data_IF_271926916659
#
_entry.id   IF_271926916659
#
_cell.length_a   1.000
_cell.length_b   1.000
_cell.length_c   1.000
_cell.angle_alpha   90.00
_cell.angle_beta   90.00
_cell.angle_gamma   90.00
#
_symmetry.space_group_name_H-M   'P 1'
#
loop_
_entity.id
_entity.type
_entity.pdbx_description
1 polymer ?
#
# COMPACT_ATOMS: atom_id res chain seq x y z
N UNK A 1 -7.64 -2.46 -10.69
CA UNK A 1 -7.10 -1.13 -11.31
C UNK A 1 -7.55 -0.27 -11.82
N UNK A 2 -8.24 1.06 -11.60
CA UNK A 2 -8.88 1.64 -12.33
C UNK A 2 -8.60 2.15 -13.85
N UNK A 3 -9.54 1.71 -15.05
CA UNK A 3 -8.83 1.91 -16.20
C UNK A 3 -8.11 3.23 -16.34
N UNK A 4 -8.50 4.61 -15.97
CA UNK A 4 -7.82 5.56 -15.84
C UNK A 4 -6.27 5.90 -15.62
N UNK A 5 -6.63 5.34 -14.44
CA UNK A 5 -4.57 5.27 -13.29
C UNK A 5 -3.78 4.74 -14.36
N UNK A 6 -4.13 3.07 -14.74
CA UNK A 6 -3.58 2.53 -15.69
C UNK A 6 -2.94 2.82 -17.19
N UNK A 7 -3.95 4.31 -17.51
CA UNK A 7 -3.79 4.86 -18.65
C UNK A 7 -2.81 5.92 -18.33
N UNK A 8 -2.86 6.93 -17.26
CA UNK A 8 -2.02 8.05 -16.76
C UNK A 8 -0.91 7.42 -16.71
N UNK A 9 -0.53 6.72 -16.01
CA UNK A 9 0.87 6.16 -15.54
C UNK A 9 2.29 5.94 -16.51
N UNK A 10 0.83 5.16 -17.47
CA UNK A 10 1.79 4.44 -18.91
C UNK A 10 2.26 5.81 -19.41
N UNK A 11 1.21 7.09 -19.59
CA UNK A 11 1.61 8.30 -20.60
C UNK A 11 2.76 8.97 -19.91
N UNK A 12 2.54 9.23 -18.76
CA UNK A 12 3.75 9.38 -17.84
C UNK A 12 5.57 8.92 -17.87
N UNK A 13 4.94 7.50 -17.77
CA UNK A 13 6.62 7.02 -17.98
C UNK A 13 6.96 6.74 -19.65
N UNK A 14 6.02 6.61 -20.39
CA UNK A 14 6.41 6.58 -21.47
C UNK A 14 7.10 8.33 -22.03
N UNK A 15 7.01 9.43 -21.61
CA UNK A 15 6.94 10.63 -22.24
C UNK A 15 8.34 10.89 -22.95
N UNK A 16 8.25 10.91 -24.40
CA UNK A 16 9.13 11.45 -25.28
C UNK A 16 8.44 12.67 -25.39
N UNK A 17 7.89 13.24 -24.59
CA UNK A 17 6.88 14.86 -24.79
C UNK A 17 8.00 15.91 -23.78
N UNK A 18 7.98 17.12 -24.03
CA UNK A 18 8.54 18.00 -23.53
C UNK A 18 8.03 18.26 -22.23
N UNK A 19 8.71 19.20 -21.39
CA UNK A 19 8.57 19.84 -20.19
C UNK A 19 6.67 20.12 -19.66
N UNK A 20 5.44 20.82 -20.65
CA UNK A 20 4.33 20.45 -20.69
C UNK A 20 3.48 19.33 -20.72
N UNK A 21 4.32 18.79 -21.56
CA UNK A 21 3.20 17.43 -21.57
C UNK A 21 2.93 16.93 -20.52
N UNK A 22 4.09 16.80 -19.58
CA UNK A 22 4.28 15.63 -18.82
C UNK A 22 3.47 16.51 -17.37
N UNK A 23 3.50 17.92 -17.65
CA UNK A 23 2.27 18.46 -16.30
C UNK A 23 1.06 17.97 -16.64
N UNK A 24 0.82 18.03 -17.89
CA UNK A 24 -0.89 17.90 -18.04
C UNK A 24 -1.39 15.81 -17.31
N UNK A 25 0.14 15.50 -18.03
CA UNK A 25 -0.68 14.28 -17.60
C UNK A 25 -0.21 14.11 -15.86
N UNK A 26 0.46 14.93 -15.20
CA UNK A 26 0.09 14.64 -13.66
C UNK A 26 -0.79 15.29 -12.94
N UNK A 27 -1.35 16.56 -13.47
CA UNK A 27 -2.66 17.17 -13.71
C UNK A 27 -4.10 15.75 -13.69
N UNK A 28 -3.66 15.26 -14.73
CA UNK A 28 -5.40 14.07 -15.17
C UNK A 28 -4.25 12.90 -14.03
N UNK A 29 -4.00 12.76 -13.27
CA UNK A 29 -3.62 11.94 -12.51
C UNK A 29 -3.92 12.05 -11.28
N UNK A 30 -3.93 13.32 -10.67
CA UNK A 30 -3.86 13.70 -9.48
C UNK A 30 -5.21 14.48 -9.61
N UNK A 31 -6.31 14.87 -10.95
CA UNK A 31 -7.54 14.73 -10.46
C UNK A 31 -8.45 13.62 -10.85
N UNK A 32 -7.95 12.46 -10.89
CA UNK A 32 -8.65 10.92 -11.33
C UNK A 32 -8.43 10.75 -9.60
N UNK A 33 -7.67 11.21 -8.63
CA UNK A 33 -8.19 10.21 -7.39
C UNK A 33 -9.54 10.07 -6.83
N UNK A 34 -10.17 10.62 -7.79
CA UNK A 34 -11.92 10.69 -7.52
C UNK A 34 -12.59 9.63 -7.54
N UNK A 35 -11.51 9.04 -8.68
CA UNK A 35 -11.87 7.51 -8.49
C UNK A 35 -11.35 6.37 -7.90
N UNK A 36 -10.24 6.74 -7.42
CA UNK A 36 -9.47 5.64 -6.81
C UNK A 36 -10.75 5.72 -5.47
N UNK A 37 -11.08 6.69 -5.01
CA UNK A 37 -12.20 6.86 -3.53
C UNK A 37 -13.28 5.80 -4.20
N UNK A 38 -13.82 5.88 -5.38
CA UNK A 38 -14.94 4.57 -5.41
C UNK A 38 -14.30 3.69 -5.40
N UNK A 39 -12.87 3.21 -5.63
CA UNK A 39 -12.60 1.76 -5.28
C UNK A 39 -12.98 1.19 -3.63
N UNK A 40 -12.89 2.15 -2.93
CA UNK A 40 -12.38 1.87 -1.25
C UNK A 40 -13.38 0.86 -0.54
N UNK A 41 -14.47 1.24 -0.73
CA UNK A 41 -15.84 0.17 -0.28
C UNK A 41 -15.19 -1.55 -0.72
N UNK A 42 -14.78 -1.49 -2.10
CA UNK A 42 -14.59 -2.57 -2.48
C UNK A 42 -12.84 -3.21 -1.64
N UNK A 43 -12.20 -2.53 -1.72
CA UNK A 43 -10.96 -3.10 -0.84
C UNK A 43 -11.24 -3.04 0.65
N UNK A 44 -11.97 -2.17 1.35
CA UNK A 44 -12.39 -2.80 2.40
C UNK A 44 -12.94 -4.36 2.57
N UNK A 45 -14.40 -4.30 1.64
CA UNK A 45 -15.33 -5.97 1.52
C UNK A 45 -13.73 -7.10 1.10
N UNK A 46 -12.93 -6.69 0.50
CA UNK A 46 -11.98 -7.70 0.14
C UNK A 46 -11.25 -7.93 1.89
N UNK A 47 -10.98 -6.83 2.26
CA UNK A 47 -10.12 -7.11 3.96
C UNK A 47 -10.78 -8.10 4.75
N UNK A 48 -11.94 -7.26 5.04
CA UNK A 48 -12.99 -8.09 5.99
C UNK A 48 -13.33 -9.49 5.77
N UNK A 49 -13.32 -9.34 3.96
CA UNK A 49 -13.66 -11.26 3.58
C UNK A 49 -12.24 -12.09 3.54
N UNK A 50 -11.52 -11.68 3.40
CA UNK A 50 -10.16 -12.55 3.11
C UNK A 50 -8.90 -12.62 4.13
N UNK A 51 -9.32 -11.28 5.27
CA UNK A 51 -8.48 -11.87 6.09
C UNK A 51 -6.89 -12.07 5.86
N UNK A 52 -6.16 -11.19 5.12
CA UNK A 52 -4.84 -12.08 4.33
C UNK A 52 -4.17 -11.95 5.35
N UNK A 53 -3.04 -12.85 5.83
CA UNK A 53 -1.72 -12.30 6.72
C UNK A 53 -1.53 -10.85 6.14
N UNK A 54 -1.34 -9.69 7.27
CA UNK A 54 -1.07 -8.41 6.98
C UNK A 54 0.07 -7.65 7.92
N UNK A 55 0.61 -6.69 7.60
CA UNK A 55 1.86 -6.21 8.04
C UNK A 55 1.62 -4.90 7.78
N UNK A 56 1.12 -4.21 8.70
CA UNK A 56 1.12 -2.77 8.98
C UNK A 56 2.34 -2.25 9.97
N UNK A 57 2.79 -1.24 8.85
CA UNK A 57 4.51 -0.34 9.45
C UNK A 57 3.66 0.88 9.71
N UNK A 58 3.27 1.85 10.92
CA UNK A 58 2.88 3.00 10.99
C UNK A 58 3.66 4.04 11.52
N UNK A 59 3.62 5.27 11.05
CA UNK A 59 4.55 6.77 11.80
C UNK A 59 3.12 7.52 12.93
N UNK A 60 2.89 7.50 13.81
CA UNK A 60 1.59 8.18 14.81
C UNK A 60 2.20 9.44 14.43
N UNK A 61 2.72 10.03 14.17
CA UNK A 61 3.08 11.43 14.15
C UNK A 61 2.67 11.58 12.47
N UNK A 62 2.02 11.27 11.64
CA UNK A 62 1.28 11.49 10.64
C UNK A 62 0.16 12.59 10.63
N UNK A 63 0.71 13.53 9.86
CA UNK A 63 -0.32 14.35 9.72
C UNK A 63 -1.23 14.29 9.43
N UNK A 64 -1.11 13.47 7.98
CA UNK A 64 -2.62 13.56 7.13
C UNK A 64 -3.32 12.09 7.14
N UNK A 65 -2.57 11.17 8.25
CA UNK A 65 -3.08 9.94 8.18
C UNK A 65 -3.12 9.91 10.11
N UNK A 66 -3.91 9.58 11.33
CA UNK A 66 -3.43 9.79 12.36
C UNK A 66 -3.96 8.04 12.41
N UNK A 67 -2.72 8.01 13.80
CA UNK A 67 -2.47 6.58 14.14
C UNK A 67 -4.07 5.74 14.00
N UNK A 68 -5.16 6.00 14.48
CA UNK A 68 -6.41 5.27 14.67
C UNK A 68 -6.67 4.62 12.85
N UNK A 69 -6.07 5.40 12.04
CA UNK A 69 -6.36 4.78 10.24
C UNK A 69 -5.36 3.75 10.80
N UNK A 70 -4.41 3.57 11.08
CA UNK A 70 -3.99 2.31 10.68
C UNK A 70 -4.20 1.10 11.40
N UNK A 71 -5.06 1.58 12.47
CA UNK A 71 -5.87 0.57 13.69
C UNK A 71 -7.22 0.18 13.26
N UNK A 72 -7.61 0.57 11.72
CA UNK A 72 -8.75 0.14 11.38
C UNK A 72 -8.98 -0.25 10.02
N UNK A 73 -7.78 -1.05 9.63
CA UNK A 73 -7.83 -1.76 8.78
C UNK A 73 -8.28 -3.20 8.93
N UNK A 74 -7.49 -4.11 9.75
CA UNK A 74 -7.92 -4.92 10.07
C UNK A 74 -7.18 -5.51 11.53
N UNK A 75 -8.13 -6.55 12.42
CA UNK A 75 -8.28 -6.45 13.61
C UNK A 75 -7.04 -7.45 14.00
N UNK A 76 -7.04 -8.41 13.45
CA UNK A 76 -5.96 -9.33 13.71
C UNK A 76 -4.29 -8.96 12.60
N UNK A 77 -4.02 -8.12 12.06
CA UNK A 77 -2.91 -7.37 11.08
C UNK A 77 -1.92 -7.36 12.58
N UNK A 78 -0.36 -7.56 11.97
CA UNK A 78 0.56 -7.01 12.35
C UNK A 78 0.92 -5.66 12.18
N UNK A 79 0.52 -5.36 13.50
CA UNK A 79 1.00 -3.54 13.44
C UNK A 79 2.12 -3.20 14.31
N UNK A 80 3.08 -2.62 13.67
CA UNK A 80 3.91 -1.95 14.11
C UNK A 80 3.75 -0.23 13.84
N UNK A 81 4.24 1.09 15.11
CA UNK A 81 4.44 1.80 15.55
C UNK A 81 5.63 2.14 15.29
N UNK A 82 6.23 3.33 14.32
CA UNK A 82 7.34 3.51 14.57
C UNK A 82 7.38 5.15 14.84
N UNK A 83 8.37 5.47 15.70
CA UNK A 83 8.69 6.84 15.93
C UNK A 83 8.72 7.81 14.89
N UNK A 84 7.86 8.09 13.83
CA UNK A 84 7.78 8.17 12.21
C UNK A 84 7.28 9.26 12.31
N UNK A 85 6.76 10.12 11.27
CA UNK A 85 5.68 10.59 10.53
C UNK A 85 5.50 10.14 9.01
N UNK A 86 4.65 11.28 8.39
CA UNK A 86 4.55 10.41 7.06
C UNK A 86 5.43 9.55 6.12
N UNK A 87 6.59 9.87 6.18
CA UNK A 87 7.69 9.79 5.54
C UNK A 87 8.38 8.02 5.85
N UNK A 88 7.45 7.16 6.51
CA UNK A 88 8.38 5.96 7.38
C UNK A 88 9.29 5.52 6.69
N UNK A 89 8.93 5.15 5.29
CA UNK A 89 9.89 4.24 4.44
C UNK A 89 10.98 5.30 3.88
N UNK A 90 11.71 6.45 4.48
CA UNK A 90 12.05 7.26 3.94
C UNK A 90 13.22 7.60 5.25
N UNK A 91 12.36 7.76 7.06
CA UNK A 91 12.97 7.92 7.63
C UNK A 91 13.81 6.50 8.66
N UNK A 92 12.93 5.43 8.36
CA UNK A 92 13.05 4.67 9.43
C UNK A 92 13.19 3.41 8.31
N UNK A 93 14.17 3.51 7.15
CA UNK A 93 13.88 2.56 5.54
C UNK A 93 14.22 0.93 6.62
N UNK A 94 15.78 1.24 7.31
CA UNK A 94 16.36 -0.35 7.82
C UNK A 94 15.27 -1.16 8.28
N UNK A 95 14.40 -0.28 9.19
CA UNK A 95 13.50 -1.13 10.13
C UNK A 95 12.32 -1.52 9.56
N UNK A 96 11.85 -0.64 8.34
CA UNK A 96 10.59 -1.09 7.46
C UNK A 96 10.89 -2.24 6.60
N UNK A 97 12.43 -2.27 6.11
CA UNK A 97 12.77 -3.31 5.21
C UNK A 97 13.20 -4.89 6.23
N UNK A 98 13.88 -4.68 6.80
CA UNK A 98 13.69 -5.79 8.52
C UNK A 98 12.25 -6.36 8.62
N UNK A 99 11.02 -5.56 9.48
CA UNK A 99 9.63 -6.33 9.46
C UNK A 99 9.14 -6.64 8.41
N UNK A 100 9.59 -6.11 6.77
CA UNK A 100 8.51 -6.28 5.51
C UNK A 100 9.42 -7.96 5.64
N UNK A 101 10.91 -8.02 5.57
CA UNK A 101 11.68 -9.20 4.97
C UNK A 101 11.13 -10.48 6.37
N UNK A 102 11.04 -10.30 7.38
CA UNK A 102 10.48 -11.19 9.00
C UNK A 102 8.94 -11.40 8.30
N UNK A 103 8.44 -10.99 7.96
CA UNK A 103 7.18 -11.00 7.82
C UNK A 103 6.95 -11.82 6.37
N UNK A 104 7.22 -11.36 5.25
CA UNK A 104 7.53 -12.36 4.18
C UNK A 104 7.93 -13.64 4.58
N UNK A 105 9.27 -14.08 5.06
CA UNK A 105 9.50 -15.17 5.69
C UNK A 105 8.67 -15.97 6.52
N UNK A 106 7.69 -15.42 7.38
CA UNK A 106 6.88 -16.35 8.55
C UNK A 106 5.74 -16.48 6.81
N UNK A 107 5.27 -15.84 6.07
CA UNK A 107 4.07 -15.67 5.59
C UNK A 107 4.17 -16.71 4.21
N UNK A 108 5.31 -16.77 4.02
CA UNK A 108 5.28 -17.99 2.64
C UNK A 108 6.12 -19.33 3.33
N UNK A 109 6.68 -18.98 4.46
CA UNK A 109 7.64 -20.40 5.00
C UNK A 109 6.30 -21.33 5.20
N UNK A 110 5.06 -20.54 5.56
CA UNK A 110 3.87 -21.35 6.24
C UNK A 110 3.00 -21.77 5.49
N UNK A 111 3.21 -21.37 3.98
CA UNK A 111 2.63 -21.57 2.67
C UNK A 111 3.19 -22.91 2.31
N UNK A 112 4.27 -23.07 2.49
CA UNK A 112 5.27 -24.09 1.87
C UNK A 112 4.76 -25.69 2.66
N UNK A 113 5.17 -24.92 3.72
CA UNK A 113 4.14 -26.54 4.85
C UNK A 113 2.99 -26.76 4.78
N UNK A 114 1.99 -26.27 4.51
CA UNK A 114 0.38 -26.67 4.07
C UNK A 114 0.14 -27.01 2.76
N UNK A 115 1.05 -27.04 1.77
CA UNK A 115 1.24 -27.90 0.74
C UNK A 115 1.66 -29.06 0.75
N UNK A 116 2.32 -29.62 1.28
CA UNK A 116 3.15 -30.80 1.79
C UNK A 116 2.37 -31.94 2.91
N UNK A 117 1.11 -31.32 3.32
CA UNK A 117 0.48 -32.32 3.90
C UNK A 117 -0.64 -32.84 3.26
N UNK A 118 -1.46 -31.95 2.25
CA UNK A 118 -2.42 -32.79 1.05
C UNK A 118 -1.88 -33.45 0.11
N UNK A 119 -2.00 -34.71 0.45
CA UNK A 119 -1.61 -36.13 -0.49
C UNK A 119 -2.70 -37.36 0.09
#
# INVERSE_FOLDING_TARGET
MSPSWSRGWRRDSSSSGGPSIRKEHWVDLLADQRTTLAWMPRFQAYLRECQPPTLIVWGPHDGYMPEESARAYLPDAELHLLDAGHWALETHLDENAFLMRRFLQRVHASRTEGAAYVT
#
